data_IF_660804353388
#
_entry.id   IF_660804353388
#
_cell.length_a   1.000
_cell.length_b   1.000
_cell.length_c   1.000
_cell.angle_alpha   90.00
_cell.angle_beta   90.00
_cell.angle_gamma   90.00
#
_symmetry.space_group_name_H-M   'P 1'
#
loop_
_entity.id
_entity.type
_entity.pdbx_description
1 polymer ?
#
# COMPACT_ATOMS: atom_id res chain seq x y z
N UNK A 1 -6.71 -12.68 -14.05
CA UNK A 1 -5.73 -11.86 -15.13
C UNK A 1 -4.73 -11.35 -14.68
N UNK A 2 -4.72 -9.86 -14.18
CA UNK A 2 -3.61 -9.11 -13.64
C UNK A 2 -2.57 -9.82 -12.44
N UNK A 3 -3.31 -10.65 -11.28
CA UNK A 3 -2.62 -10.84 -10.62
C UNK A 3 -1.52 -11.71 -10.91
N UNK A 4 -1.93 -12.78 -11.93
CA UNK A 4 -0.93 -14.05 -12.71
C UNK A 4 -0.06 -13.23 -13.38
N UNK A 5 -0.36 -12.17 -13.90
CA UNK A 5 0.64 -11.48 -15.03
C UNK A 5 2.04 -10.77 -13.90
N UNK A 6 1.61 -10.46 -12.79
CA UNK A 6 2.43 -9.96 -11.73
C UNK A 6 3.31 -10.78 -11.44
N UNK A 7 2.93 -12.07 -10.76
CA UNK A 7 3.59 -13.23 -10.57
C UNK A 7 4.25 -14.13 -11.26
N UNK A 8 4.31 -13.36 -12.70
CA UNK A 8 5.26 -14.55 -13.60
C UNK A 8 5.79 -13.81 -14.57
N UNK A 9 5.74 -12.17 -14.09
CA UNK A 9 6.92 -11.32 -14.77
C UNK A 9 8.04 -11.44 -13.66
N UNK A 10 9.14 -11.72 -14.31
CA UNK A 10 10.56 -11.59 -13.21
C UNK A 10 10.25 -10.29 -13.21
N UNK A 11 11.21 -11.01 -11.43
CA UNK A 11 11.68 -9.41 -10.46
C UNK A 11 10.45 -8.71 -9.83
N UNK A 12 9.12 -9.20 -10.36
CA UNK A 12 8.03 -8.37 -9.72
C UNK A 12 7.87 -9.65 -8.54
N UNK A 13 7.51 -8.98 -7.38
CA UNK A 13 6.54 -9.25 -6.27
C UNK A 13 5.05 -8.66 -5.54
N UNK A 14 4.35 -9.66 -6.07
CA UNK A 14 2.84 -9.47 -5.13
C UNK A 14 2.92 -9.24 -3.99
N UNK A 15 2.26 -8.32 -3.43
CA UNK A 15 2.81 -8.04 -2.07
C UNK A 15 1.12 -7.96 -1.26
N UNK A 16 0.33 -7.55 -2.04
CA UNK A 16 -1.28 -7.05 -1.60
C UNK A 16 -1.91 -7.43 -2.73
N UNK A 17 -3.15 -7.98 -2.35
CA UNK A 17 -4.74 -8.04 -3.49
C UNK A 17 -5.81 -8.15 -2.77
N UNK A 18 -6.75 -7.55 -3.27
CA UNK A 18 -8.14 -7.35 -2.38
C UNK A 18 -9.27 -7.46 -4.10
N UNK A 19 -10.05 -7.66 -4.03
CA UNK A 19 -11.49 -7.52 -5.36
C UNK A 19 -11.02 -6.94 -6.64
N UNK A 20 -10.38 -5.29 -6.37
CA UNK A 20 -10.62 -4.56 -7.52
C UNK A 20 -8.65 -3.78 -7.14
N UNK A 21 -8.04 -3.74 -6.26
CA UNK A 21 -6.77 -3.41 -6.07
C UNK A 21 -5.43 -4.49 -5.73
N UNK A 22 -4.47 -3.98 -5.80
CA UNK A 22 -2.74 -4.82 -5.75
C UNK A 22 -2.14 -3.65 -6.06
N UNK A 23 -1.17 -4.37 -4.59
CA UNK A 23 0.19 -3.82 -4.36
C UNK A 23 1.09 -4.60 -4.53
N UNK A 24 2.49 -4.35 -5.50
CA UNK A 24 3.35 -4.86 -5.40
C UNK A 24 4.70 -4.25 -5.71
N UNK A 25 5.74 -5.38 -5.83
CA UNK A 25 6.50 -3.62 -6.54
C UNK A 25 7.00 -4.60 -7.98
N UNK A 26 8.00 -3.73 -8.25
CA UNK A 26 8.66 -4.27 -10.00
C UNK A 26 9.90 -3.37 -10.39
N UNK A 27 10.72 -3.45 -11.06
CA UNK A 27 12.01 -2.85 -11.88
C UNK A 27 11.27 -1.63 -12.53
N UNK A 28 11.84 -0.16 -12.24
CA UNK A 28 11.31 0.65 -12.67
C UNK A 28 11.19 1.16 -14.44
N UNK A 29 11.56 0.16 -14.81
CA UNK A 29 11.31 0.16 -16.22
C UNK A 29 10.60 -1.18 -16.94
N UNK A 30 9.88 -1.73 -15.70
CA UNK A 30 9.29 -2.81 -16.36
C UNK A 30 7.99 -3.03 -15.42
N UNK A 31 7.22 -2.28 -15.56
CA UNK A 31 5.80 -2.37 -14.56
C UNK A 31 5.25 -3.40 -16.08
N UNK A 32 4.56 -4.53 -14.98
CA UNK A 32 4.11 -5.44 -15.83
C UNK A 32 2.08 -5.59 -16.23
N UNK A 33 2.15 -4.24 -15.82
CA UNK A 33 0.69 -4.13 -15.73
C UNK A 33 0.75 -2.76 -16.47
N UNK A 34 -0.60 -2.23 -17.45
CA UNK A 34 -1.11 -1.38 -18.64
C UNK A 34 -1.87 -0.63 -17.68
N UNK A 35 -1.36 0.73 -17.35
CA UNK A 35 -2.33 1.42 -16.92
C UNK A 35 -3.58 2.20 -18.21
N UNK A 36 -4.73 2.41 -17.37
CA UNK A 36 -5.60 3.12 -18.58
C UNK A 36 -6.92 3.89 -17.43
N UNK A 37 -7.23 4.86 -18.59
CA UNK A 37 -8.43 5.85 -17.87
C UNK A 37 -10.23 4.93 -17.72
N UNK A 38 -10.14 4.18 -18.33
CA UNK A 38 -11.31 3.31 -18.88
C UNK A 38 -11.76 2.75 -18.08
N UNK A 39 -13.23 2.07 -17.97
CA UNK A 39 -13.51 1.14 -16.60
C UNK A 39 -13.16 -0.71 -16.96
N UNK A 40 -12.64 -0.53 -15.79
CA UNK A 40 -11.89 -1.94 -16.08
C UNK A 40 -10.68 -2.10 -16.24
N UNK A 41 -9.65 -0.69 -16.00
CA UNK A 41 -8.16 -0.96 -16.00
C UNK A 41 -7.88 -0.17 -15.41
N UNK A 42 -6.57 -0.91 -15.00
CA UNK A 42 -6.18 -0.94 -13.61
C UNK A 42 -5.55 1.30 -13.74
N UNK A 43 -5.86 1.90 -12.13
CA UNK A 43 -5.04 2.78 -12.40
C UNK A 43 -4.04 3.06 -11.49
N UNK A 44 -2.85 4.35 -11.28
CA UNK A 44 -2.43 4.12 -10.23
C UNK A 44 -3.13 4.89 -9.75
N UNK A 45 -2.92 4.46 -8.36
CA UNK A 45 -3.86 5.11 -6.86
C UNK A 45 -2.76 6.46 -6.11
N UNK A 46 -1.67 6.51 -6.25
CA UNK A 46 -0.82 7.21 -5.62
C UNK A 46 0.08 7.77 -7.15
N UNK A 47 -0.48 8.13 -7.92
CA UNK A 47 0.42 8.56 -9.11
C UNK A 47 1.87 9.53 -8.67
N UNK A 48 2.08 10.10 -7.97
CA UNK A 48 2.82 11.24 -7.05
C UNK A 48 3.55 11.18 -5.98
N UNK A 49 3.47 9.70 -6.12
CA UNK A 49 4.08 8.79 -4.75
C UNK A 49 5.04 7.53 -5.07
N UNK A 50 6.27 7.83 -4.02
CA UNK A 50 6.85 6.28 -4.01
C UNK A 50 6.47 5.64 -2.90
N UNK A 51 5.64 4.47 -3.15
CA UNK A 51 6.03 3.66 -1.50
C UNK A 51 7.38 3.16 -0.93
N UNK A 52 7.57 3.69 -0.52
CA UNK A 52 8.79 3.08 0.71
C UNK A 52 8.77 2.16 1.51
N UNK A 53 7.70 2.24 2.05
CA UNK A 53 7.67 0.84 3.11
C UNK A 53 5.99 0.29 2.89
N UNK A 54 5.87 -1.07 2.86
CA UNK A 54 4.33 -2.19 3.07
C UNK A 54 4.64 -2.60 4.29
N UNK A 55 3.53 -2.51 5.06
CA UNK A 55 2.91 -3.25 6.17
C UNK A 55 1.55 -3.81 6.32
N UNK A 56 1.92 -5.01 6.29
CA UNK A 56 0.41 -6.21 6.05
C UNK A 56 0.21 -6.59 7.51
N UNK A 57 -1.10 -6.44 8.19
CA UNK A 57 -1.42 -6.86 9.34
C UNK A 57 -2.87 -8.07 8.51
N UNK A 58 -3.02 -8.39 7.53
CA UNK A 58 -4.10 -9.50 7.19
C UNK A 58 -4.49 -8.82 6.35
N UNK A 59 -5.56 -9.75 5.65
CA UNK A 59 -6.63 -9.39 4.94
C UNK A 59 -7.53 -7.92 4.58
N UNK A 60 -7.33 -6.99 4.29
CA UNK A 60 -7.92 -5.71 4.01
C UNK A 60 -7.23 -4.75 5.62
N UNK A 61 -5.78 -4.93 5.44
CA UNK A 61 -5.22 -4.65 6.78
C UNK A 61 -4.07 -3.81 6.48
N UNK A 62 -4.09 -2.79 5.90
CA UNK A 62 -2.76 -2.47 5.64
C UNK A 62 -1.96 -1.21 5.88
N UNK A 63 -0.75 -0.97 5.99
CA UNK A 63 -0.26 0.66 5.79
C UNK A 63 0.54 0.56 5.40
N UNK A 64 1.17 1.82 4.67
CA UNK A 64 2.03 2.71 3.79
C UNK A 64 2.47 3.63 3.90
N UNK A 65 4.08 3.30 4.11
CA UNK A 65 5.36 5.19 4.02
C UNK A 65 5.08 4.80 2.62
N UNK A 66 5.31 6.47 2.60
CA UNK A 66 5.17 7.20 1.25
C UNK A 66 6.17 8.37 0.82
N UNK A 67 6.83 8.83 0.17
CA UNK A 67 7.65 9.90 -0.02
C UNK A 67 7.17 10.29 -1.39
N UNK A 68 7.02 11.72 -1.38
CA UNK A 68 6.15 12.72 -2.90
C UNK A 68 7.40 12.37 -4.03
N UNK A 69 7.14 12.11 -5.28
CA UNK A 69 8.36 12.18 -5.88
C UNK A 69 8.88 13.10 -6.14
N UNK A 70 8.11 14.38 -6.43
CA UNK A 70 8.45 15.81 -6.37
C UNK A 70 9.03 16.60 -5.35
N UNK A 71 8.90 16.14 -4.08
CA UNK A 71 9.75 16.44 -3.39
C UNK A 71 9.94 15.47 -2.32
N UNK A 72 10.83 14.80 -2.59
CA UNK A 72 12.09 13.53 -1.70
C UNK A 72 12.09 13.80 -0.51
N UNK A 73 12.42 15.11 -0.24
CA UNK A 73 12.83 15.80 1.14
C UNK A 73 12.29 16.08 1.93
N UNK A 74 10.56 16.23 1.76
CA UNK A 74 9.84 16.48 2.68
C UNK A 74 9.08 15.45 3.30
N UNK A 75 8.88 15.22 4.90
CA UNK A 75 8.08 14.42 5.62
C UNK A 75 7.61 13.01 4.77
N UNK A 76 7.78 12.08 5.00
CA UNK A 76 7.25 10.66 4.80
C UNK A 76 5.67 11.03 5.10
N UNK A 77 4.55 10.47 3.96
CA UNK A 77 3.27 10.62 4.48
C UNK A 77 2.81 8.96 4.58
N UNK A 78 1.90 9.40 5.80
CA UNK A 78 1.46 7.79 6.16
C UNK A 78 0.12 7.41 5.56
N UNK A 79 0.01 6.09 5.24
CA UNK A 79 -1.45 5.61 4.48
C UNK A 79 -1.99 4.69 5.45
N UNK A 80 -2.49 4.24 6.19
CA UNK A 80 -3.44 3.18 7.13
C UNK A 80 -4.82 2.71 6.53
N UNK A 81 -4.94 1.88 6.28
CA UNK A 81 -6.44 0.86 5.91
C UNK A 81 -6.07 -0.24 6.65
N UNK A 82 -7.64 0.03 7.46
CA UNK A 82 -7.81 -1.20 8.03
C UNK A 82 -9.33 -1.07 7.87
N UNK A 83 -9.81 -2.13 7.87
CA UNK A 83 -11.30 -2.42 7.83
C UNK A 83 -11.75 -3.38 8.27
N UNK A 84 -12.95 -2.88 9.17
CA UNK A 84 -13.41 -3.33 10.27
C UNK A 84 -13.02 -2.58 11.48
N UNK A 85 -12.05 -1.35 11.67
CA UNK A 85 -11.59 -0.97 13.03
C UNK A 85 -12.72 0.54 13.12
N UNK A 86 -13.74 0.79 13.95
CA UNK A 86 -13.82 2.55 13.52
C UNK A 86 -12.73 3.30 14.48
N UNK A 87 -12.70 3.69 13.32
CA UNK A 87 -11.50 5.19 13.69
C UNK A 87 -12.11 5.71 14.44
N UNK A 88 -12.68 6.04 15.30
CA UNK A 88 -13.39 6.99 16.37
C UNK A 88 -12.23 8.03 16.84
N UNK A 89 -12.60 8.97 16.70
CA UNK A 89 -11.59 10.03 17.75
C UNK A 89 -10.54 9.64 18.37
N UNK A 90 -11.25 8.60 19.75
CA UNK A 90 -10.33 7.91 20.74
C UNK A 90 -9.50 7.14 19.82
N UNK A 91 -9.47 6.35 18.94
CA UNK A 91 -8.53 5.57 18.33
C UNK A 91 -7.38 6.35 17.81
N UNK A 92 -7.61 7.45 17.31
CA UNK A 92 -6.87 8.59 17.01
C UNK A 92 -6.37 8.90 17.52
N UNK A 93 -6.38 9.50 18.52
CA UNK A 93 -6.05 10.60 19.45
C UNK A 93 -5.65 10.05 21.01
N UNK A 94 -6.55 9.13 21.17
CA UNK A 94 -5.58 8.63 22.74
C UNK A 94 -5.19 7.30 22.44
N UNK A 95 -5.34 6.30 21.48
CA UNK A 95 -4.59 4.94 21.12
C UNK A 95 -3.28 5.35 19.76
N UNK A 96 -3.75 6.45 19.43
CA UNK A 96 -2.60 6.24 18.48
C UNK A 96 -2.51 5.91 17.77
N UNK A 97 -3.39 5.71 16.74
CA UNK A 97 -3.21 4.62 15.77
C UNK A 97 -2.56 5.31 14.67
N UNK A 98 -1.30 5.33 14.11
CA UNK A 98 -0.55 5.71 13.48
C UNK A 98 -0.16 4.56 12.78
N UNK A 99 0.40 4.80 11.81
CA UNK A 99 1.54 3.84 11.15
C UNK A 99 2.56 2.95 11.93
N UNK A 100 3.54 4.01 12.68
CA UNK A 100 4.54 2.95 13.43
C UNK A 100 3.79 2.20 14.69
N UNK A 101 2.51 2.78 15.18
CA UNK A 101 1.92 1.83 16.61
C UNK A 101 1.22 0.72 15.62
N UNK A 102 0.79 0.86 14.35
CA UNK A 102 0.07 -0.21 13.33
C UNK A 102 1.53 -1.61 13.46
N UNK A 103 2.31 -0.59 13.04
CA UNK A 103 3.35 -1.55 12.32
C UNK A 103 4.07 -1.94 13.87
N UNK A 104 4.44 -2.30 14.92
CA UNK A 104 4.87 -2.76 16.04
C UNK A 104 3.70 -3.50 16.29
N UNK A 105 2.43 -3.19 16.73
CA UNK A 105 1.26 -4.05 16.76
C UNK A 105 1.36 -5.70 15.69
N UNK A 106 1.82 -4.78 14.63
CA UNK A 106 1.49 -6.19 13.53
C UNK A 106 3.07 -7.07 14.01
N UNK A 107 3.91 -6.46 14.00
CA UNK A 107 5.74 -7.36 14.61
C UNK A 107 5.43 -8.13 15.88
N UNK A 108 4.93 -7.53 17.21
CA UNK A 108 4.41 -7.76 18.45
C UNK A 108 3.53 -9.20 18.23
N UNK A 109 2.95 -8.94 17.38
CA UNK A 109 1.81 -10.38 17.87
C UNK A 109 2.48 -11.96 17.81
N UNK A 110 2.38 -11.94 18.57
CA UNK A 110 3.10 -13.73 19.22
C UNK A 110 1.55 -14.24 19.41
#
# INVERSE_FOLDING_TARGET
HAMQQVVRTPDCTLLYTDTDSLIFSHPTDNCPLQLGPHLGEFTDEYPDFNILEYCSGGAKQYGLKMEKKNEPRCEPVYVLKVRGMTLNWDAINNQGMRYEKFKEKVFNFD
#
